data_IF_087661623333
#
_entry.id   IF_087661623333
#
_cell.length_a   1.000
_cell.length_b   1.000
_cell.length_c   1.000
_cell.angle_alpha   90.00
_cell.angle_beta   90.00
_cell.angle_gamma   90.00
#
_symmetry.space_group_name_H-M   'P 1'
#
loop_
_entity.id
_entity.type
_entity.pdbx_description
1 polymer ?
#
# COMPACT_ATOMS: atom_id res chain seq x y z
N UNK A 1 -27.20 42.55 42.57
CA UNK A 1 -27.36 41.10 42.56
C UNK A 1 -25.78 40.67 41.42
N UNK A 2 -24.43 40.80 41.71
CA UNK A 2 -23.61 40.32 40.90
C UNK A 2 -23.25 39.22 40.94
N UNK A 3 -23.14 38.51 39.44
CA UNK A 3 -22.80 37.35 39.47
C UNK A 3 -21.20 37.41 39.35
N UNK A 4 -20.37 36.55 40.26
CA UNK A 4 -19.14 36.38 40.11
C UNK A 4 -18.80 35.94 38.78
N UNK A 5 -17.74 37.05 37.96
CA UNK A 5 -16.73 36.34 36.69
C UNK A 5 -15.71 35.63 37.22
N UNK A 6 -16.04 34.40 37.00
CA UNK A 6 -14.66 33.57 37.78
C UNK A 6 -14.06 33.09 36.06
N UNK A 7 -13.23 34.60 35.93
CA UNK A 7 -12.42 34.31 35.22
C UNK A 7 -11.16 32.81 35.58
N UNK A 8 -11.36 32.11 35.00
CA UNK A 8 -10.23 30.90 35.07
C UNK A 8 -8.76 31.21 33.62
N UNK A 9 -7.77 31.62 34.08
CA UNK A 9 -6.69 31.78 33.39
C UNK A 9 -6.52 30.79 32.30
N UNK A 10 -6.77 30.97 30.92
CA UNK A 10 -6.64 30.22 30.02
C UNK A 10 -5.41 29.55 29.67
N UNK A 11 -5.25 28.32 29.93
CA UNK A 11 -4.22 27.59 30.31
C UNK A 11 -2.89 27.72 28.93
N UNK A 12 -1.73 28.45 29.36
CA UNK A 12 -1.48 29.06 28.47
C UNK A 12 -0.56 27.61 27.60
N UNK A 13 -0.59 27.31 26.35
CA UNK A 13 -0.43 25.80 26.05
C UNK A 13 -0.90 24.76 25.74
N UNK A 14 -2.10 24.90 25.65
CA UNK A 14 -3.24 23.82 26.02
C UNK A 14 -4.17 24.30 24.60
N UNK A 15 -3.52 25.35 23.25
CA UNK A 15 -4.50 25.33 22.68
C UNK A 15 -4.36 23.97 21.65
N UNK A 16 -5.52 23.53 20.96
CA UNK A 16 -5.46 22.55 20.01
C UNK A 16 -4.46 23.01 18.98
N UNK A 17 -3.87 22.13 18.26
CA UNK A 17 -2.97 22.45 17.09
C UNK A 17 -3.61 22.63 16.12
N UNK A 18 -3.69 23.96 15.65
CA UNK A 18 -4.90 24.51 14.80
C UNK A 18 -4.72 23.47 13.28
N UNK A 19 -5.97 23.31 12.73
CA UNK A 19 -6.22 22.06 11.83
C UNK A 19 -5.49 22.56 10.61
N UNK A 20 -4.98 23.78 10.54
CA UNK A 20 -4.29 24.48 9.03
C UNK A 20 -4.05 24.10 7.83
N UNK A 21 -4.00 22.56 7.69
CA UNK A 21 -3.37 21.79 6.75
C UNK A 21 -4.18 22.14 5.68
N UNK A 22 -3.49 22.80 4.49
CA UNK A 22 -4.36 23.25 3.69
C UNK A 22 -4.87 22.08 2.79
N UNK A 23 -5.98 21.91 2.13
CA UNK A 23 -6.58 20.92 1.70
C UNK A 23 -5.98 20.50 -0.04
N UNK A 24 -5.15 20.77 -0.44
CA UNK A 24 -3.80 20.43 -1.60
C UNK A 24 -3.16 20.01 -1.51
N UNK A 25 -2.40 19.01 -1.28
CA UNK A 25 -0.86 18.56 -1.40
C UNK A 25 -0.46 18.00 -2.68
N UNK A 26 -0.51 18.57 -3.95
CA UNK A 26 -0.40 18.24 -5.12
C UNK A 26 0.91 16.68 -5.11
N UNK A 27 1.24 17.02 -4.56
CA UNK A 27 2.80 16.11 -3.20
C UNK A 27 2.46 14.67 -3.25
N UNK A 28 0.98 14.67 -2.34
CA UNK A 28 0.53 13.56 -2.21
C UNK A 28 -0.43 12.63 -3.53
N UNK A 29 -0.68 13.48 -4.46
CA UNK A 29 -1.30 12.93 -5.74
C UNK A 29 -0.04 12.08 -6.34
N UNK A 30 0.97 12.72 -6.21
CA UNK A 30 2.32 12.20 -7.04
C UNK A 30 2.67 11.04 -6.37
N UNK A 31 2.80 10.94 -5.01
CA UNK A 31 3.14 9.90 -4.37
C UNK A 31 2.13 8.53 -4.63
N UNK A 32 0.84 8.69 -4.82
CA UNK A 32 -0.43 7.91 -4.69
C UNK A 32 -0.15 7.14 -6.18
N UNK A 33 0.07 8.06 -7.37
CA UNK A 33 0.30 7.96 -8.82
C UNK A 33 1.95 7.09 -8.70
N UNK A 34 3.10 7.46 -8.68
CA UNK A 34 4.16 6.61 -8.21
C UNK A 34 3.67 5.38 -7.57
N UNK A 35 3.40 4.89 -6.45
CA UNK A 35 2.72 3.74 -5.76
C UNK A 35 2.18 3.09 -6.63
N UNK A 36 1.13 3.15 -7.25
CA UNK A 36 0.57 2.70 -8.03
C UNK A 36 1.40 2.07 -9.12
N UNK A 37 2.48 2.79 -9.82
CA UNK A 37 3.47 2.19 -10.79
C UNK A 37 4.67 1.24 -10.26
N UNK A 38 4.55 1.40 -8.61
CA UNK A 38 5.44 0.62 -8.30
C UNK A 38 4.65 -0.84 -7.77
N UNK A 39 3.24 -0.90 -7.71
CA UNK A 39 2.35 -1.92 -7.17
C UNK A 39 2.41 -2.20 -8.77
N UNK A 40 1.66 -1.96 -9.99
CA UNK A 40 2.37 -2.82 -11.45
C UNK A 40 3.96 -3.15 -11.77
N UNK A 41 5.03 -2.35 -10.89
CA UNK A 41 6.06 -3.27 -11.07
C UNK A 41 6.36 -4.23 -10.48
N UNK A 42 5.62 -4.25 -9.40
CA UNK A 42 6.22 -5.28 -8.79
C UNK A 42 4.90 -7.03 -8.59
N UNK A 43 4.13 -6.33 -9.30
CA UNK A 43 3.44 -7.08 -9.88
C UNK A 43 3.77 -7.96 -11.60
N UNK A 44 4.35 -7.10 -12.05
CA UNK A 44 4.72 -7.65 -13.26
C UNK A 44 6.44 -8.64 -12.62
N UNK A 45 7.04 -8.32 -12.09
CA UNK A 45 8.07 -8.86 -11.43
C UNK A 45 7.68 -10.34 -10.80
N UNK A 46 6.81 -10.19 -9.77
CA UNK A 46 6.73 -11.73 -9.29
C UNK A 46 5.62 -12.46 -10.28
N UNK A 47 5.13 -12.09 -10.97
CA UNK A 47 4.89 -13.26 -12.61
C UNK A 47 5.98 -13.19 -13.25
N UNK A 48 6.92 -12.75 -13.48
CA UNK A 48 8.02 -12.86 -14.07
C UNK A 48 9.36 -14.04 -13.58
N UNK A 49 9.11 -13.53 -11.80
CA UNK A 49 9.76 -14.44 -11.13
C UNK A 49 9.28 -15.56 -10.73
N UNK A 50 7.80 -16.14 -10.89
CA UNK A 50 7.20 -17.19 -10.80
C UNK A 50 7.25 -17.69 -12.12
N UNK A 51 7.20 -17.53 -13.62
CA UNK A 51 7.76 -17.99 -14.61
C UNK A 51 8.76 -18.78 -14.92
N UNK A 52 10.10 -18.04 -14.30
CA UNK A 52 11.38 -18.37 -14.18
C UNK A 52 11.53 -19.69 -12.86
N UNK A 53 10.64 -19.58 -11.82
CA UNK A 53 10.65 -20.30 -10.69
C UNK A 53 9.98 -21.69 -10.85
N UNK A 54 8.86 -21.74 -12.17
CA UNK A 54 8.19 -22.98 -12.92
C UNK A 54 8.46 -23.93 -13.89
N UNK A 55 9.18 -24.54 -13.86
CA UNK A 55 10.57 -25.23 -15.12
C UNK A 55 9.85 -26.60 -15.46
N UNK A 56 9.62 -27.01 -16.40
CA UNK A 56 8.33 -28.12 -16.99
C UNK A 56 10.46 -29.07 -17.33
N UNK A 57 9.73 -30.42 -16.29
CA UNK A 57 11.10 -31.35 -16.66
C UNK A 57 10.43 -32.35 -17.64
N UNK A 58 11.78 -32.51 -18.31
CA UNK A 58 11.57 -33.62 -19.14
C UNK A 58 10.36 -34.71 -18.70
N UNK A 59 9.62 -34.92 -20.23
CA UNK A 59 9.13 -36.29 -19.83
C UNK A 59 9.45 -37.70 -19.31
N UNK A 60 9.58 -38.48 -18.04
CA UNK A 60 10.61 -39.88 -18.34
C UNK A 60 9.94 -40.56 -19.23
N UNK A 61 10.98 -41.45 -20.27
CA UNK A 61 10.59 -42.04 -21.50
C UNK A 61 9.78 -43.20 -21.00
N UNK A 62 10.01 -43.90 -19.99
CA UNK A 62 9.81 -44.90 -19.69
C UNK A 62 7.77 -44.86 -18.86
N UNK A 63 7.52 -43.29 -18.62
CA UNK A 63 6.09 -43.27 -18.23
C UNK A 63 5.93 -41.78 -18.78
N UNK A 64 5.41 -41.47 -20.17
CA UNK A 64 5.40 -40.43 -20.44
C UNK A 64 3.46 -39.81 -19.81
N UNK A 65 3.18 -40.54 -19.65
CA UNK A 65 2.04 -40.03 -18.99
C UNK A 65 2.14 -39.05 -17.60
N UNK A 66 3.14 -39.07 -17.12
CA UNK A 66 3.67 -38.28 -15.44
C UNK A 66 4.18 -37.05 -16.13
N UNK A 67 3.61 -35.56 -15.70
CA UNK A 67 3.78 -34.55 -16.45
C UNK A 67 4.57 -34.06 -15.48
N UNK A 68 5.97 -33.76 -14.75
CA UNK A 68 6.46 -32.75 -13.48
C UNK A 68 7.04 -31.75 -13.82
N UNK A 69 6.52 -30.80 -12.44
CA UNK A 69 6.58 -29.29 -12.49
C UNK A 69 7.79 -29.73 -11.49
N UNK A 70 8.73 -28.68 -11.73
CA UNK A 70 9.78 -28.56 -10.97
C UNK A 70 9.81 -27.09 -10.41
N UNK A 71 9.51 -26.93 -8.91
CA UNK A 71 9.38 -25.49 -8.76
C UNK A 71 10.88 -25.40 -7.52
N UNK A 72 11.22 -23.88 -8.22
CA UNK A 72 12.70 -23.41 -7.87
C UNK A 72 12.59 -22.78 -6.54
N UNK A 73 12.41 -23.09 -5.44
CA UNK A 73 11.96 -22.43 -4.53
C UNK A 73 12.57 -21.18 -4.31
N UNK A 74 13.37 -20.53 -4.50
CA UNK A 74 14.11 -19.58 -4.62
C UNK A 74 12.96 -18.37 -5.07
N UNK A 75 13.21 -18.93 -6.36
CA UNK A 75 11.99 -18.25 -7.43
C UNK A 75 11.29 -17.89 -7.19
N UNK A 76 10.60 -18.78 -6.68
CA UNK A 76 9.16 -18.90 -5.61
C UNK A 76 8.79 -18.17 -4.53
N UNK A 77 9.88 -18.56 -4.05
CA UNK A 77 10.47 -17.05 -2.56
C UNK A 77 10.36 -15.97 -3.09
N UNK A 78 11.09 -16.00 -4.11
CA UNK A 78 11.07 -14.06 -4.54
C UNK A 78 9.86 -13.51 -5.38
N UNK A 79 8.94 -14.42 -5.90
CA UNK A 79 7.37 -14.12 -6.51
C UNK A 79 6.80 -13.79 -5.28
N UNK A 80 6.52 -14.98 -4.54
CA UNK A 80 5.72 -14.73 -3.08
C UNK A 80 6.11 -13.37 -2.32
N UNK A 81 6.98 -12.87 -2.11
CA UNK A 81 7.80 -12.06 -1.40
C UNK A 81 7.40 -10.76 -2.57
N UNK A 82 7.39 -10.37 -3.86
CA UNK A 82 6.98 -9.54 -4.55
C UNK A 82 5.69 -9.17 -4.67
N UNK A 83 4.81 -10.37 -4.38
CA UNK A 83 3.54 -10.32 -4.43
C UNK A 83 2.74 -9.53 -3.22
N UNK A 84 3.56 -9.57 -2.05
CA UNK A 84 3.06 -9.75 -0.62
C UNK A 84 3.15 -8.24 -0.61
N UNK A 85 4.36 -7.85 -0.98
CA UNK A 85 5.36 -6.07 -1.07
C UNK A 85 4.06 -5.58 -2.09
N UNK A 86 3.51 -5.70 -3.32
CA UNK A 86 2.87 -5.02 -3.62
C UNK A 86 1.15 -4.84 -3.79
N UNK A 87 0.79 -5.92 -2.54
CA UNK A 87 -0.33 -5.75 -1.64
C UNK A 87 0.17 -4.72 -0.68
N UNK A 88 0.90 -4.70 0.23
CA UNK A 88 0.72 -3.77 1.07
C UNK A 88 1.09 -2.50 0.31
N UNK A 89 1.62 -2.28 -0.15
CA UNK A 89 1.56 -1.23 -1.43
C UNK A 89 0.21 -0.50 -1.83
N UNK A 90 -0.73 -1.23 -2.03
CA UNK A 90 -1.95 -0.99 -2.50
C UNK A 90 -2.63 -0.61 -1.53
N UNK A 91 -2.51 -1.62 -0.64
CA UNK A 91 -3.05 -1.08 0.96
C UNK A 91 -2.89 0.64 1.26
N UNK A 92 -1.21 0.93 1.29
CA UNK A 92 -1.10 1.95 1.22
C UNK A 92 -1.47 3.39 0.50
N UNK A 93 -1.51 3.01 -0.76
CA UNK A 93 -2.12 3.55 -1.28
C UNK A 93 -3.91 4.08 -1.61
N UNK A 94 -4.42 2.96 -1.18
CA UNK A 94 -5.99 2.84 -0.75
C UNK A 94 -6.35 3.67 0.33
N UNK A 95 -5.12 3.60 1.71
CA UNK A 95 -5.34 4.42 2.88
C UNK A 95 -5.01 5.60 1.97
N UNK A 96 -4.34 6.08 1.33
CA UNK A 96 -3.91 7.58 1.14
C UNK A 96 -4.73 8.11 0.22
N UNK A 97 -5.76 7.56 -0.11
CA UNK A 97 -7.38 7.85 -1.56
C UNK A 97 -8.18 8.25 -0.28
N UNK A 98 -8.45 6.86 0.21
CA UNK A 98 -9.68 7.26 1.67
C UNK A 98 -9.52 8.47 2.52
N UNK A 99 -8.47 8.52 2.83
CA UNK A 99 -8.07 10.02 3.89
C UNK A 99 -8.04 11.21 3.22
N UNK A 100 -7.49 11.17 1.38
CA UNK A 100 -8.06 12.51 0.74
C UNK A 100 -9.47 12.29 0.18
N UNK A 101 -10.31 11.42 -0.01
CA UNK A 101 -11.77 11.87 -0.12
C UNK A 101 -12.89 11.50 1.58
N UNK A 102 -12.18 11.51 2.36
CA UNK A 102 -12.67 12.12 3.51
C UNK A 102 -13.03 13.54 4.17
N UNK A 103 -11.31 13.72 3.78
CA UNK A 103 -11.07 15.43 3.65
C UNK A 103 -12.31 15.87 3.05
N UNK A 104 -12.52 15.99 2.26
CA UNK A 104 -13.23 16.56 1.15
C UNK A 104 -14.95 16.67 2.09
N UNK A 105 -15.02 15.65 2.32
CA UNK A 105 -16.38 15.90 3.11
C UNK A 105 -16.79 16.46 4.11
N UNK A 106 -16.11 17.29 4.98
CA UNK A 106 -16.58 18.30 6.40
C UNK A 106 -16.35 20.10 5.94
N UNK A 107 -16.56 20.02 4.98
CA UNK A 107 -17.00 21.66 3.87
C UNK A 107 -18.06 21.41 3.39
N UNK A 108 -19.57 21.18 3.89
CA UNK A 108 -20.55 21.25 3.10
C UNK A 108 -21.64 22.03 4.24
#
# INVERSE_FOLDING_TARGET
>A
MSTPQTSEPEAVGLGWPDPTGGLNRPRRAVAAAVELVLVGALVWFALWAYDRGTVQLAPVAERPDLDFQHFAGNWIGISVAAGTLAALLLLDAGRQLALAVRTRSRRA
#
